data_IF_866749416929
#
_entry.id   IF_866749416929
#
_cell.length_a   1.000
_cell.length_b   1.000
_cell.length_c   1.000
_cell.angle_alpha   90.00
_cell.angle_beta   90.00
_cell.angle_gamma   90.00
#
_symmetry.space_group_name_H-M   'P 1'
#
loop_
_entity.id
_entity.type
_entity.pdbx_description
1 polymer ?
#
# COMPACT_ATOMS: atom_id res chain seq x y z
N UNK A 1 -61.51 47.70 36.59
CA UNK A 1 -61.69 45.92 36.88
C UNK A 1 -60.81 44.80 35.85
N UNK A 2 -59.95 44.37 36.86
CA UNK A 2 -58.77 44.01 36.61
C UNK A 2 -58.10 43.74 35.91
N UNK A 3 -57.15 43.97 36.00
CA UNK A 3 -55.62 43.69 35.58
C UNK A 3 -55.14 42.24 35.67
N UNK A 4 -54.88 41.36 34.61
CA UNK A 4 -54.23 40.15 34.67
C UNK A 4 -52.41 40.76 34.34
N UNK A 5 -51.35 40.38 35.21
CA UNK A 5 -50.20 40.88 34.82
C UNK A 5 -49.94 39.22 34.19
N UNK A 6 -48.99 38.98 33.30
CA UNK A 6 -48.75 38.47 32.62
C UNK A 6 -46.99 38.01 33.18
N UNK A 7 -46.39 37.23 33.98
CA UNK A 7 -45.02 36.95 33.91
C UNK A 7 -44.19 36.17 33.19
N UNK A 8 -43.93 36.70 31.96
CA UNK A 8 -42.88 36.05 30.96
C UNK A 8 -41.59 35.77 32.04
N UNK A 9 -41.39 34.22 32.55
CA UNK A 9 -39.63 33.74 32.63
C UNK A 9 -39.20 33.24 31.14
N UNK A 10 -38.21 34.13 30.92
CA UNK A 10 -37.09 34.27 30.55
C UNK A 10 -36.38 33.43 30.52
N UNK A 11 -36.29 32.04 30.55
CA UNK A 11 -35.37 30.98 30.40
C UNK A 11 -34.18 31.03 29.93
N UNK A 12 -33.03 31.74 30.00
CA UNK A 12 -31.86 32.08 29.83
C UNK A 12 -31.39 30.43 29.39
N UNK A 13 -31.11 30.04 28.52
CA UNK A 13 -30.23 28.54 28.08
C UNK A 13 -28.89 29.87 28.37
N UNK A 14 -28.01 29.15 28.92
CA UNK A 14 -26.64 29.21 29.04
C UNK A 14 -26.07 28.11 28.11
N UNK A 15 -25.73 28.13 26.68
CA UNK A 15 -24.91 27.47 25.89
C UNK A 15 -23.66 28.01 26.48
N UNK A 16 -23.18 26.82 27.26
CA UNK A 16 -22.05 26.88 27.53
C UNK A 16 -21.04 26.12 26.04
N UNK A 17 -20.62 26.58 25.26
CA UNK A 17 -19.82 26.33 23.66
C UNK A 17 -18.21 25.77 24.49
N UNK A 18 -18.41 24.55 24.78
CA UNK A 18 -16.73 23.95 24.66
C UNK A 18 -16.23 23.87 23.79
N UNK A 19 -15.80 25.61 23.42
CA UNK A 19 -14.40 25.32 22.59
C UNK A 19 -13.48 24.41 22.58
N UNK A 20 -13.70 22.87 22.11
CA UNK A 20 -12.35 22.47 22.23
C UNK A 20 -11.31 23.07 21.27
N UNK A 21 -10.28 23.69 21.56
CA UNK A 21 -9.11 24.13 21.18
C UNK A 21 -7.92 23.16 20.77
N UNK A 22 -8.48 22.37 19.91
CA UNK A 22 -7.27 21.61 19.73
C UNK A 22 -5.53 22.09 19.66
N UNK A 23 -4.46 21.77 20.78
CA UNK A 23 -3.78 21.84 20.86
C UNK A 23 -3.04 21.51 19.99
N UNK A 24 -1.83 22.77 19.47
CA UNK A 24 -1.04 22.15 18.76
C UNK A 24 0.01 20.91 18.71
N UNK A 25 0.23 20.40 17.77
CA UNK A 25 1.35 19.21 18.03
C UNK A 25 2.47 19.75 18.61
N UNK A 26 3.41 19.21 19.15
CA UNK A 26 4.21 19.18 19.74
C UNK A 26 5.47 18.05 19.58
N UNK A 27 6.77 17.80 20.85
CA UNK A 27 7.49 16.97 20.32
C UNK A 27 7.33 16.43 21.39
N UNK A 28 7.32 14.74 21.70
CA UNK A 28 7.80 14.32 22.99
C UNK A 28 9.57 13.10 22.99
N UNK A 29 9.85 13.40 23.46
CA UNK A 29 11.21 13.21 23.69
C UNK A 29 10.76 12.17 24.52
N UNK A 30 11.61 10.86 24.25
CA UNK A 30 11.47 9.02 25.02
C UNK A 30 12.57 8.44 24.92
N UNK A 31 13.60 7.98 25.80
CA UNK A 31 14.59 7.18 26.42
C UNK A 31 13.80 5.73 25.84
N UNK A 32 13.77 5.37 24.89
CA UNK A 32 13.78 3.67 23.97
C UNK A 32 15.13 3.12 24.19
N UNK A 33 14.76 2.22 25.22
CA UNK A 33 16.19 1.13 25.30
C UNK A 33 17.30 1.49 25.08
N UNK A 34 17.27 3.05 25.52
CA UNK A 34 19.05 3.26 25.91
C UNK A 34 19.16 4.70 24.48
N UNK A 35 18.39 4.87 23.82
CA UNK A 35 18.23 5.65 22.69
C UNK A 35 18.17 6.54 22.72
N UNK A 36 17.48 8.37 22.45
CA UNK A 36 16.80 9.31 22.07
C UNK A 36 15.93 8.98 21.52
N UNK A 37 14.60 9.32 21.19
CA UNK A 37 13.60 8.88 19.99
C UNK A 37 12.46 10.33 20.45
N UNK A 38 12.32 10.88 19.13
CA UNK A 38 11.80 12.00 19.46
C UNK A 38 10.31 12.04 18.14
N UNK A 39 9.18 12.00 18.99
CA UNK A 39 7.59 11.82 18.48
C UNK A 39 7.49 12.80 18.22
N UNK A 40 6.38 12.79 16.99
CA UNK A 40 5.16 14.16 16.62
C UNK A 40 4.15 13.87 17.99
N UNK A 41 3.83 14.44 18.77
CA UNK A 41 2.14 14.41 19.81
C UNK A 41 1.72 15.08 19.12
N UNK A 42 0.00 14.74 19.55
CA UNK A 42 -0.74 15.79 19.09
C UNK A 42 -2.15 14.80 20.36
N UNK A 43 -1.91 15.71 20.99
CA UNK A 43 -2.70 15.76 22.24
C UNK A 43 -4.42 15.81 22.42
N UNK A 44 -5.02 14.95 22.81
CA UNK A 44 -6.66 14.64 23.13
C UNK A 44 -6.53 14.22 24.43
N UNK A 45 -7.90 14.71 24.66
CA UNK A 45 -8.44 14.67 25.76
C UNK A 45 -9.51 13.30 25.97
N UNK A 46 -9.40 12.37 24.86
CA UNK A 46 -10.28 11.10 24.97
C UNK A 46 -9.19 10.29 25.74
N UNK A 47 -9.89 8.45 26.17
CA UNK A 47 -9.39 7.72 26.78
C UNK A 47 -8.38 6.90 25.77
N UNK A 48 -8.20 6.65 24.40
CA UNK A 48 -8.03 6.38 23.45
C UNK A 48 -6.31 6.78 22.53
N UNK A 49 -5.40 6.34 22.52
CA UNK A 49 -4.20 6.75 22.18
C UNK A 49 -3.72 5.91 20.81
N UNK A 50 -3.68 6.53 19.57
CA UNK A 50 -2.98 5.94 18.40
C UNK A 50 -1.73 5.92 18.71
N UNK A 51 -0.84 4.71 18.45
CA UNK A 51 0.94 5.09 17.78
C UNK A 51 0.78 4.48 16.55
N UNK A 52 1.22 5.73 15.45
CA UNK A 52 1.24 5.75 14.33
C UNK A 52 2.62 5.86 13.63
N UNK A 53 2.69 4.24 13.12
CA UNK A 53 4.33 3.88 12.86
C UNK A 53 4.23 4.46 11.15
N UNK A 54 5.66 5.12 10.88
CA UNK A 54 5.71 6.01 9.58
C UNK A 54 5.97 4.51 8.89
N UNK A 55 5.00 4.06 7.33
CA UNK A 55 6.02 3.68 6.34
C UNK A 55 7.04 3.49 5.93
N UNK A 56 7.83 2.70 5.11
CA UNK A 56 9.63 2.40 4.98
C UNK A 56 9.83 3.75 4.24
N UNK A 57 8.91 4.88 4.07
CA UNK A 57 9.09 6.15 3.00
C UNK A 57 8.88 7.21 4.02
N UNK A 58 8.72 6.86 5.23
CA UNK A 58 8.42 8.27 6.05
C UNK A 58 6.86 8.73 6.24
N UNK A 59 6.87 9.85 6.99
CA UNK A 59 5.55 10.63 6.85
C UNK A 59 5.65 11.51 5.49
N UNK A 60 4.41 12.17 5.71
CA UNK A 60 4.00 13.11 4.75
C UNK A 60 3.18 13.89 5.51
N UNK A 61 2.30 15.31 4.46
CA UNK A 61 1.66 16.02 4.78
C UNK A 61 -0.07 15.16 4.99
N UNK A 62 -0.20 13.99 4.72
CA UNK A 62 -1.23 13.77 4.80
C UNK A 62 -1.55 12.95 6.24
N UNK A 63 -0.54 12.08 6.38
CA UNK A 63 0.08 11.17 7.76
C UNK A 63 -0.25 12.45 8.88
N UNK A 64 0.25 13.84 8.64
CA UNK A 64 -0.07 14.71 10.11
C UNK A 64 -1.06 15.24 9.81
N UNK A 65 -2.13 15.72 8.78
CA UNK A 65 -2.84 16.26 8.33
C UNK A 65 -4.05 14.98 9.40
N UNK A 66 -4.25 13.67 8.64
CA UNK A 66 -4.87 12.19 9.30
C UNK A 66 -4.65 12.37 11.22
N UNK A 67 -3.69 12.49 12.04
CA UNK A 67 -3.36 12.50 13.11
C UNK A 67 -4.26 13.85 13.16
N UNK A 68 -3.98 14.93 13.21
CA UNK A 68 -4.47 16.35 13.74
C UNK A 68 -6.02 15.87 13.53
N UNK A 69 -6.46 15.28 12.29
CA UNK A 69 -8.11 15.52 12.26
C UNK A 69 -8.63 14.26 13.51
N UNK A 70 -7.77 13.07 13.92
CA UNK A 70 -8.04 12.47 15.24
C UNK A 70 -7.77 13.09 16.19
N UNK A 71 -7.10 13.92 16.65
CA UNK A 71 -6.76 14.53 17.55
C UNK A 71 -8.06 15.50 17.89
N UNK A 72 -8.27 16.13 16.77
CA UNK A 72 -9.98 17.12 17.09
C UNK A 72 -10.78 15.77 17.28
N UNK A 73 -10.95 14.75 17.15
CA UNK A 73 -12.25 13.91 17.26
C UNK A 73 -11.85 12.93 18.71
N UNK A 74 -10.46 13.73 19.71
CA UNK A 74 -10.29 13.18 20.70
C UNK A 74 -9.85 12.08 21.15
N UNK A 75 -8.91 11.66 20.13
CA UNK A 75 -7.77 10.58 20.00
C UNK A 75 -6.74 11.14 19.78
N UNK A 76 -5.54 10.81 20.77
CA UNK A 76 -4.31 10.88 20.78
C UNK A 76 -3.63 10.28 20.11
N UNK A 77 -2.35 10.75 19.33
CA UNK A 77 -1.78 10.50 18.63
C UNK A 77 -0.16 10.60 18.71
N UNK A 78 0.98 9.69 18.55
CA UNK A 78 1.88 9.70 18.65
C UNK A 78 2.22 9.07 17.35
N UNK A 79 2.96 9.99 16.78
CA UNK A 79 3.77 9.88 15.22
C UNK A 79 5.56 9.41 15.58
N UNK A 80 5.68 8.00 14.96
CA UNK A 80 6.78 7.59 15.08
C UNK A 80 7.35 7.22 13.93
N UNK A 81 8.47 7.84 13.65
CA UNK A 81 9.18 7.19 12.67
C UNK A 81 10.82 6.87 12.55
N UNK A 82 10.70 5.07 12.75
CA UNK A 82 12.00 4.39 13.30
C UNK A 82 12.74 4.62 12.07
N UNK A 83 12.60 5.25 10.90
CA UNK A 83 14.16 4.72 10.04
C UNK A 83 14.78 6.63 10.66
N UNK A 84 13.72 7.85 10.71
CA UNK A 84 14.70 8.84 10.73
C UNK A 84 15.17 8.73 12.75
N UNK A 85 14.64 8.78 13.45
CA UNK A 85 14.95 7.80 14.89
C UNK A 85 16.27 7.37 14.89
N UNK A 86 16.57 6.37 14.02
CA UNK A 86 17.75 5.70 14.34
C UNK A 86 18.36 5.88 12.95
N UNK A 87 18.25 7.27 12.37
CA UNK A 87 19.90 8.09 11.77
C UNK A 87 19.81 7.16 10.00
N UNK A 88 18.59 6.43 9.65
CA UNK A 88 18.65 5.55 8.71
C UNK A 88 18.11 5.88 7.62
N UNK A 89 18.09 5.63 5.95
CA UNK A 89 17.43 5.97 5.16
C UNK A 89 16.13 5.35 5.19
N UNK A 90 15.15 6.19 4.42
CA UNK A 90 13.58 5.30 4.21
C UNK A 90 13.89 5.05 3.25
N UNK A 91 13.68 3.54 3.96
CA UNK A 91 13.37 2.58 2.39
C UNK A 91 12.54 1.13 2.96
N UNK A 92 12.40 0.80 1.89
CA UNK A 92 11.38 -0.73 2.43
C UNK A 92 12.72 -1.90 3.16
N UNK A 93 13.74 -1.70 2.46
CA UNK A 93 15.04 -2.30 2.84
C UNK A 93 15.38 -2.24 4.69
N UNK A 94 15.11 -1.10 5.18
CA UNK A 94 15.06 -1.20 6.33
C UNK A 94 14.12 -0.81 7.15
N UNK A 95 12.64 -0.98 6.93
CA UNK A 95 11.52 -1.22 7.49
C UNK A 95 11.43 -2.76 7.77
N UNK A 96 11.91 -3.87 6.94
CA UNK A 96 12.25 -4.96 7.23
C UNK A 96 13.36 -5.63 8.60
N UNK A 97 13.93 -4.66 8.62
CA UNK A 97 15.01 -4.68 9.30
C UNK A 97 14.95 -4.43 10.86
N UNK A 98 13.51 -3.83 10.74
CA UNK A 98 12.93 -3.55 12.61
C UNK A 98 12.38 -4.96 12.86
N UNK A 99 12.78 -5.17 14.31
CA UNK A 99 12.60 -6.20 14.72
C UNK A 99 11.29 -6.15 15.84
N UNK A 100 10.94 -5.18 15.85
CA UNK A 100 9.76 -4.67 16.78
C UNK A 100 9.70 -4.03 17.83
N UNK A 101 11.19 -4.55 19.12
CA UNK A 101 11.48 -3.73 20.19
C UNK A 101 11.02 -2.73 20.50
N UNK A 102 10.95 -1.47 19.53
CA UNK A 102 11.42 0.21 20.02
C UNK A 102 10.02 0.17 19.92
N UNK A 103 8.82 -0.19 18.89
CA UNK A 103 7.66 -0.11 18.80
C UNK A 103 6.72 -0.71 19.95
N UNK A 104 7.07 -2.50 20.70
CA UNK A 104 6.87 -2.72 22.12
C UNK A 104 7.20 -1.90 23.17
N UNK A 105 8.28 -1.28 22.98
CA UNK A 105 8.84 -0.45 24.22
C UNK A 105 8.01 0.64 24.15
N UNK A 106 7.92 1.44 23.31
CA UNK A 106 6.90 2.51 22.91
C UNK A 106 5.53 2.44 23.21
N UNK A 107 4.74 1.17 22.99
CA UNK A 107 3.32 0.75 23.33
C UNK A 107 3.33 1.13 25.15
N UNK A 108 4.65 0.78 25.42
CA UNK A 108 4.44 0.32 26.87
C UNK A 108 4.33 2.16 27.76
N UNK A 109 5.64 2.68 27.25
CA UNK A 109 5.93 3.92 27.81
C UNK A 109 4.55 4.57 27.31
N UNK A 110 3.97 4.23 26.20
CA UNK A 110 2.85 5.18 25.95
C UNK A 110 1.77 4.94 27.31
N UNK A 111 1.15 3.72 27.07
CA UNK A 111 0.27 3.67 28.40
C UNK A 111 0.69 4.19 29.72
N UNK A 112 2.16 3.62 29.83
CA UNK A 112 2.36 4.04 31.67
C UNK A 112 2.44 5.96 31.49
N UNK A 113 2.40 6.80 30.21
CA UNK A 113 2.64 8.30 30.18
C UNK A 113 0.85 8.52 30.28
N UNK A 114 0.55 8.45 29.85
CA UNK A 114 -0.92 8.31 29.36
C UNK A 114 -1.90 7.66 29.80
N UNK A 115 -1.87 6.35 30.71
CA UNK A 115 -3.00 6.20 30.76
C UNK A 115 -3.97 5.35 29.92
N UNK A 116 -3.95 5.86 28.51
CA UNK A 116 -4.24 5.60 27.48
C UNK A 116 -4.50 4.00 27.22
N UNK A 117 -5.47 3.18 26.57
CA UNK A 117 -5.36 2.35 25.67
C UNK A 117 -4.67 2.67 24.50
N UNK A 118 -4.43 1.77 23.77
CA UNK A 118 -2.95 1.72 22.63
C UNK A 118 -3.78 0.98 21.66
N UNK A 119 -3.65 2.01 20.16
CA UNK A 119 -4.26 0.72 19.15
C UNK A 119 -3.11 1.31 18.00
N UNK A 120 -2.62 0.44 17.42
CA UNK A 120 -1.49 0.79 16.46
C UNK A 120 -1.84 1.17 14.90
N UNK A 121 -1.44 1.68 14.66
CA UNK A 121 -1.66 2.25 12.80
C UNK A 121 -0.16 2.42 11.87
N UNK A 122 -0.50 2.05 10.58
CA UNK A 122 0.52 1.97 9.83
C UNK A 122 0.32 1.38 8.33
N UNK A 123 0.82 2.00 7.60
CA UNK A 123 0.21 1.24 6.40
C UNK A 123 1.59 1.02 5.45
N UNK A 124 1.26 0.23 4.14
CA UNK A 124 2.65 -0.68 3.98
C UNK A 124 3.41 -1.23 4.20
N UNK A 125 4.36 -1.19 3.90
CA UNK A 125 5.40 -2.05 5.02
C UNK A 125 5.23 -2.01 6.18
N UNK A 126 4.94 -0.70 6.55
CA UNK A 126 5.07 -0.15 8.04
C UNK A 126 4.28 -1.08 8.89
N UNK A 127 3.59 -1.90 8.36
CA UNK A 127 2.84 -3.10 9.27
C UNK A 127 3.56 -4.05 9.74
N UNK A 128 4.63 -4.35 9.38
CA UNK A 128 6.14 -5.71 9.60
C UNK A 128 6.09 -4.70 11.09
N UNK A 129 7.09 -4.04 11.44
CA UNK A 129 7.16 -3.43 12.75
C UNK A 129 6.43 -3.29 13.40
N UNK A 130 5.10 -2.89 13.15
CA UNK A 130 4.11 -3.19 13.65
C UNK A 130 3.59 -4.29 14.73
N UNK A 131 3.19 -5.24 13.42
CA UNK A 131 2.75 -6.48 14.14
C UNK A 131 3.70 -7.28 14.66
N UNK A 132 5.18 -7.19 14.65
CA UNK A 132 6.38 -7.30 15.24
C UNK A 132 6.48 -7.14 16.96
N UNK A 133 6.01 -5.63 16.89
CA UNK A 133 6.28 -4.59 18.05
C UNK A 133 4.71 -5.37 19.01
N UNK A 134 3.71 -5.59 18.26
CA UNK A 134 2.85 -6.03 19.45
C UNK A 134 2.70 -7.29 19.72
N UNK A 135 3.29 -8.64 18.87
CA UNK A 135 4.13 -9.27 19.78
C UNK A 135 4.98 -9.47 20.46
N UNK A 136 5.90 -8.59 20.65
CA UNK A 136 6.93 -8.72 21.21
C UNK A 136 6.20 -7.56 22.74
N UNK A 137 5.66 -7.01 22.77
CA UNK A 137 4.53 -6.71 23.47
C UNK A 137 3.54 -7.85 24.52
N UNK A 138 3.25 -8.27 23.60
CA UNK A 138 2.48 -9.67 24.49
C UNK A 138 3.76 -11.05 25.36
N UNK A 139 4.42 -10.73 23.98
CA UNK A 139 5.74 -11.32 25.42
C UNK A 139 5.86 -11.00 26.42
N UNK A 140 6.35 -9.54 26.57
CA UNK A 140 6.84 -8.85 27.55
C UNK A 140 5.70 -8.80 28.86
N UNK A 141 4.11 -8.39 28.28
CA UNK A 141 2.95 -8.51 28.93
C UNK A 141 2.13 -9.70 29.50
N UNK A 142 2.54 -10.58 28.97
CA UNK A 142 1.68 -12.12 29.07
C UNK A 142 1.29 -12.47 30.69
N UNK A 143 1.85 -11.87 32.18
CA UNK A 143 0.99 -11.59 33.09
C UNK A 143 -0.11 -10.45 33.69
N UNK A 144 -0.56 -9.70 32.58
CA UNK A 144 -1.32 -9.03 32.35
C UNK A 144 -2.74 -9.60 32.55
N UNK A 145 -3.21 -8.82 33.37
CA UNK A 145 -4.75 -9.05 33.85
C UNK A 145 -5.78 -8.95 32.44
N UNK A 146 -5.22 -7.76 32.20
CA UNK A 146 -6.23 -7.03 30.69
C UNK A 146 -4.85 -6.40 29.79
N UNK A 147 -5.32 -6.50 28.64
CA UNK A 147 -4.38 -5.75 27.53
C UNK A 147 -5.30 -4.38 27.78
N UNK A 148 -4.14 -3.75 27.48
CA UNK A 148 -4.53 -1.89 27.25
C UNK A 148 -3.79 -1.77 25.85
N UNK A 149 -3.94 -2.79 24.97
CA UNK A 149 -3.41 -3.02 23.22
C UNK A 149 -4.79 -3.26 22.59
N UNK A 150 -5.46 -2.59 21.92
CA UNK A 150 -6.65 -2.85 21.58
C UNK A 150 -6.35 -3.82 19.96
N UNK A 151 -5.60 -3.98 19.48
CA UNK A 151 -5.22 -4.42 18.07
C UNK A 151 -4.16 -3.28 17.11
N UNK A 152 -4.78 -3.29 16.28
CA UNK A 152 -3.77 -2.78 14.74
C UNK A 152 -4.98 -2.27 13.74
N UNK A 153 -4.94 -0.85 12.97
CA UNK A 153 -5.27 -0.53 11.90
C UNK A 153 -4.16 -0.15 10.52
N UNK A 154 -4.17 -1.58 9.87
CA UNK A 154 -3.47 -1.36 8.56
C UNK A 154 -4.10 -0.87 7.41
N UNK A 155 -3.33 0.28 6.91
CA UNK A 155 -3.78 0.32 5.62
C UNK A 155 -3.06 -0.12 4.11
N UNK A 156 -4.05 -0.60 3.38
CA UNK A 156 -2.85 -1.71 1.95
C UNK A 156 -1.35 -2.42 2.54
N UNK A 157 -2.09 -3.02 3.78
CA UNK A 157 -0.72 -3.63 4.28
C UNK A 157 0.22 -4.31 3.30
N UNK A 158 1.73 -4.57 3.21
CA UNK A 158 2.79 -5.18 2.33
C UNK A 158 3.10 -6.22 3.46
N UNK A 159 3.13 -7.27 3.48
CA UNK A 159 3.52 -8.30 4.79
C UNK A 159 4.35 -9.26 4.03
N UNK A 160 4.97 -8.82 2.81
CA UNK A 160 5.94 -10.26 2.46
C UNK A 160 7.43 -9.36 2.67
N UNK A 161 8.32 -10.46 2.27
CA UNK A 161 9.89 -10.43 2.89
C UNK A 161 9.93 -9.43 1.20
N UNK A 162 10.12 -10.12 0.13
CA UNK A 162 10.33 -9.00 -0.74
C UNK A 162 9.34 -9.14 -2.04
N UNK A 163 9.24 -7.97 -2.88
CA UNK A 163 8.25 -7.89 -4.19
C UNK A 163 8.17 -9.26 -4.46
N UNK A 164 7.76 -10.19 -4.77
CA UNK A 164 7.70 -11.50 -5.40
C UNK A 164 7.95 -11.36 -6.70
N UNK A 165 8.57 -12.31 -7.78
CA UNK A 165 8.30 -12.23 -9.02
C UNK A 165 7.42 -12.50 -9.75
N UNK A 166 7.33 -11.43 -10.74
CA UNK A 166 5.75 -11.51 -11.01
C UNK A 166 5.34 -13.14 -11.52
N UNK A 167 3.97 -13.38 -11.56
CA UNK A 167 3.32 -14.67 -11.85
C UNK A 167 3.42 -15.64 -10.26
N UNK A 168 3.98 -15.60 -9.32
CA UNK A 168 4.91 -15.85 -8.36
C UNK A 168 3.67 -15.43 -6.93
N UNK A 169 3.11 -15.94 -6.11
CA UNK A 169 2.40 -15.80 -4.45
C UNK A 169 3.93 -15.34 -3.62
N UNK A 170 3.18 -14.19 -2.85
CA UNK A 170 4.37 -13.60 -2.14
C UNK A 170 4.43 -14.48 -1.14
N UNK A 171 5.79 -14.86 -0.70
CA UNK A 171 6.37 -15.17 0.57
C UNK A 171 6.43 -14.24 1.55
N UNK A 172 5.34 -14.53 2.23
CA UNK A 172 5.17 -13.30 3.68
C UNK A 172 6.19 -13.80 4.79
N UNK A 173 6.11 -12.42 5.46
CA UNK A 173 6.63 -12.12 6.69
C UNK A 173 6.42 -13.29 7.90
N UNK A 174 7.18 -13.97 8.48
CA UNK A 174 6.71 -14.77 9.42
C UNK A 174 5.79 -14.21 10.72
N UNK A 175 5.72 -13.09 10.73
CA UNK A 175 5.12 -12.21 11.46
C UNK A 175 3.54 -12.44 11.24
N UNK A 176 3.42 -12.45 10.04
CA UNK A 176 2.09 -12.15 9.55
C UNK A 176 1.08 -13.18 9.63
N UNK A 177 1.74 -14.88 9.61
CA UNK A 177 1.12 -15.81 10.84
C UNK A 177 1.48 -16.12 12.06
N UNK A 178 2.26 -15.05 12.49
CA UNK A 178 2.66 -15.24 14.11
C UNK A 178 2.26 -14.01 15.01
N UNK A 179 0.84 -13.59 14.28
CA UNK A 179 -0.13 -12.56 15.09
C UNK A 179 -1.26 -13.38 15.21
N UNK A 180 -1.42 -12.40 16.67
CA UNK A 180 -3.16 -13.28 17.18
C UNK A 180 -3.89 -11.79 17.63
N UNK A 181 -3.53 -11.11 17.53
CA UNK A 181 -4.19 -9.74 18.11
C UNK A 181 -5.29 -9.09 16.95
N UNK A 182 -6.68 -8.38 17.38
CA UNK A 182 -7.75 -7.98 16.33
C UNK A 182 -6.78 -6.88 15.18
N UNK A 183 -7.12 -7.01 13.96
CA UNK A 183 -6.70 -6.02 13.16
C UNK A 183 -8.08 -5.47 12.05
N UNK A 184 -7.52 -4.25 11.81
CA UNK A 184 -8.74 -3.68 10.62
C UNK A 184 -7.85 -3.39 9.78
N UNK A 185 -8.35 -3.90 8.41
CA UNK A 185 -7.62 -3.64 7.48
C UNK A 185 -8.27 -2.87 6.66
N UNK A 186 -7.93 -0.92 6.18
CA UNK A 186 -8.52 -0.70 4.98
C UNK A 186 -7.52 -0.90 3.64
N UNK A 187 -8.35 -1.51 2.84
CA UNK A 187 -7.26 -1.57 1.22
C UNK A 187 -8.01 -0.58 0.63
N UNK A 188 -6.95 -0.08 -0.54
CA UNK A 188 -7.65 0.81 -1.35
C UNK A 188 -7.84 -0.41 -2.89
N UNK A 189 -8.99 -0.19 -3.43
CA UNK A 189 -9.16 -0.80 -4.22
C UNK A 189 -8.51 -0.82 -5.70
N UNK A 190 -7.78 0.96 -5.84
CA UNK A 190 -7.33 1.01 -6.67
C UNK A 190 -5.54 0.50 -6.64
N UNK A 191 -4.74 0.31 -5.96
CA UNK A 191 -3.95 -0.43 -5.36
C UNK A 191 -3.54 -1.99 -6.08
N UNK A 192 -2.72 -2.06 -6.82
CA UNK A 192 -2.52 -3.45 -7.37
C UNK A 192 -2.08 -4.59 -6.12
N UNK A 193 -2.11 -4.31 -5.03
CA UNK A 193 -1.55 -5.33 -3.89
C UNK A 193 -2.99 -5.52 -3.10
N UNK A 194 -3.87 -5.09 -3.94
CA UNK A 194 -5.89 -5.98 -3.40
C UNK A 194 -5.42 -7.05 -3.68
N UNK A 195 -5.33 -7.61 -4.93
CA UNK A 195 -5.71 -9.03 -5.29
C UNK A 195 -4.70 -9.86 -4.11
N UNK A 196 -3.93 -9.34 -3.33
CA UNK A 196 -3.09 -10.53 -2.45
C UNK A 196 -4.15 -10.51 -0.91
N UNK A 197 -5.24 -9.75 -0.96
CA UNK A 197 -6.12 -8.79 0.48
C UNK A 197 -6.34 -10.03 0.52
N UNK A 198 -7.42 -11.09 0.05
CA UNK A 198 -7.29 -12.33 0.33
C UNK A 198 -6.60 -13.66 1.00
N UNK A 199 -5.46 -13.69 0.79
CA UNK A 199 -4.14 -14.25 0.95
C UNK A 199 -3.09 -13.11 2.51
N UNK A 200 -3.11 -12.55 2.35
CA UNK A 200 -3.51 -11.65 3.73
C UNK A 200 -3.64 -12.15 4.98
N UNK A 201 -4.84 -12.07 4.41
CA UNK A 201 -5.93 -12.77 5.85
C UNK A 201 -5.83 -13.69 6.20
N UNK A 202 -5.93 -14.01 4.96
CA UNK A 202 -5.82 -15.77 5.04
C UNK A 202 -4.22 -16.61 6.15
N UNK A 203 -3.42 -15.86 5.69
CA UNK A 203 -2.26 -15.52 6.71
C UNK A 203 -2.22 -15.26 8.29
N UNK A 204 -2.99 -13.96 8.11
CA UNK A 204 -3.09 -13.51 9.75
C UNK A 204 -4.29 -14.49 10.44
N UNK A 205 -5.06 -15.07 10.09
CA UNK A 205 -6.06 -15.65 10.61
C UNK A 205 -5.44 -17.00 10.85
N UNK A 206 -4.21 -17.44 10.64
CA UNK A 206 -3.82 -18.71 10.66
C UNK A 206 -3.16 -19.10 12.20
N UNK A 207 -3.50 -17.86 12.79
CA UNK A 207 -3.05 -17.80 14.68
C UNK A 207 -4.65 -17.84 15.69
N UNK A 208 -5.60 -17.54 14.59
CA UNK A 208 -6.96 -16.51 15.09
C UNK A 208 -6.59 -15.61 15.69
N UNK A 209 -5.83 -14.60 14.67
CA UNK A 209 -5.91 -13.54 15.16
C UNK A 209 -7.51 -12.67 14.15
N UNK A 210 -8.53 -11.86 14.90
CA UNK A 210 -9.99 -11.48 14.14
C UNK A 210 -9.54 -10.27 13.15
N UNK A 211 -9.57 -10.36 12.30
CA UNK A 211 -9.02 -9.35 11.24
C UNK A 211 -10.36 -9.05 10.28
N UNK A 212 -10.89 -7.66 10.83
CA UNK A 212 -11.70 -6.41 9.89
C UNK A 212 -11.35 -6.19 8.65
N UNK A 213 -12.44 -6.22 7.71
CA UNK A 213 -11.75 -5.29 6.46
C UNK A 213 -12.52 -4.68 5.51
N UNK A 214 -12.37 -3.28 5.43
CA UNK A 214 -13.07 -2.46 3.82
C UNK A 214 -12.11 -2.30 2.74
N UNK A 215 -12.62 -2.45 1.91
CA UNK A 215 -11.94 -1.71 0.32
C UNK A 215 -12.67 -0.66 -0.16
N UNK A 216 -12.17 0.52 -0.12
CA UNK A 216 -12.25 1.61 -0.54
C UNK A 216 -12.07 1.99 -1.84
N UNK A 217 -13.52 2.01 -2.83
CA UNK A 217 -13.44 2.08 -4.11
C UNK A 217 -12.63 2.91 -4.83
N UNK A 218 -12.59 4.40 -4.24
CA UNK A 218 -12.25 5.51 -4.75
C UNK A 218 -10.57 6.32 -4.47
N UNK A 219 -9.83 5.44 -3.37
CA UNK A 219 -8.48 5.37 -2.93
C UNK A 219 -7.77 4.39 -3.91
N UNK A 220 -6.31 5.48 -4.59
CA UNK A 220 -5.14 4.69 -5.05
C UNK A 220 -3.95 4.71 -3.90
N UNK A 221 -3.90 5.63 -3.30
CA UNK A 221 -2.70 5.63 -2.16
C UNK A 221 -3.16 6.21 -0.78
N UNK A 222 -3.23 5.63 0.24
CA UNK A 222 -3.88 6.50 1.61
C UNK A 222 -2.61 7.76 2.19
N UNK A 223 -1.55 7.03 1.95
CA UNK A 223 -0.46 8.62 2.64
C UNK A 223 0.79 8.47 1.86
N UNK A 224 1.23 7.62 0.61
CA UNK A 224 2.04 7.74 -0.01
C UNK A 224 1.95 8.65 -1.29
N UNK A 225 1.33 8.91 -2.18
CA UNK A 225 1.22 9.60 -3.02
C UNK A 225 0.29 10.86 -2.88
N UNK A 226 0.61 12.05 -4.01
CA UNK A 226 -0.03 13.16 -4.13
C UNK A 226 -1.15 12.78 -5.06
N UNK A 227 -2.34 12.09 -4.84
CA UNK A 227 -3.36 12.03 -5.41
C UNK A 227 -4.13 13.24 -5.50
N UNK A 228 -4.43 13.66 -6.59
CA UNK A 228 -5.43 14.71 -7.04
C UNK A 228 -6.95 14.42 -7.91
N UNK A 229 -7.05 13.03 -7.46
CA UNK A 229 -8.21 12.25 -7.67
C UNK A 229 -9.57 13.26 -6.81
N UNK A 230 -10.39 13.99 -6.94
CA UNK A 230 -11.23 14.79 -6.10
C UNK A 230 -11.70 13.87 -5.08
N UNK A 231 -12.23 12.45 -5.66
CA UNK A 231 -12.78 11.65 -4.77
C UNK A 231 -12.00 10.73 -3.88
N UNK A 232 -10.48 10.40 -4.19
CA UNK A 232 -9.43 9.86 -3.42
C UNK A 232 -9.25 10.92 -2.40
N UNK A 233 -9.52 12.28 -2.67
CA UNK A 233 -9.02 13.71 -1.61
C UNK A 233 -10.87 13.15 -0.46
N UNK A 234 -11.49 13.28 -1.05
CA UNK A 234 -13.09 13.55 -0.48
C UNK A 234 -12.74 12.41 0.51
N UNK A 235 -12.71 10.83 0.19
CA UNK A 235 -12.78 10.05 1.17
C UNK A 235 -11.41 9.88 2.44
N UNK A 236 -10.48 10.58 1.78
CA UNK A 236 -9.64 10.84 3.01
C UNK A 236 -9.60 11.68 3.84
N UNK A 237 -10.60 12.68 3.38
CA UNK A 237 -10.72 13.22 4.78
C UNK A 237 -12.19 13.00 5.41
N UNK A 238 -12.89 11.67 5.21
CA UNK A 238 -13.92 11.74 5.63
C UNK A 238 -13.13 10.41 6.66
N UNK A 239 -12.04 9.69 6.05
CA UNK A 239 -11.66 8.50 7.07
C UNK A 239 -11.48 8.69 8.36
N UNK A 240 -10.82 9.89 8.87
CA UNK A 240 -10.38 9.88 10.09
C UNK A 240 -11.95 10.11 10.91
N UNK A 241 -13.18 10.28 10.78
CA UNK A 241 -14.11 9.84 11.04
C UNK A 241 -14.89 8.53 11.46
N UNK A 242 -14.42 8.33 10.79
CA UNK A 242 -14.57 6.48 10.97
C UNK A 242 -13.79 5.76 12.39
N UNK A 243 -12.66 6.39 12.49
CA UNK A 243 -11.46 5.64 13.15
C UNK A 243 -11.74 4.98 14.71
N UNK A 244 -12.80 6.26 15.14
CA UNK A 244 -12.70 6.50 16.54
C UNK A 244 -13.62 5.33 17.09
N UNK A 245 -14.46 4.81 15.83
CA UNK A 245 -15.97 3.41 15.87
C UNK A 245 -15.12 2.41 15.72
N UNK A 246 -14.07 2.24 14.97
CA UNK A 246 -13.15 1.02 14.71
C UNK A 246 -12.41 0.90 15.86
N UNK A 247 -11.82 1.60 16.68
CA UNK A 247 -11.09 1.76 17.71
C UNK A 247 -12.11 0.82 18.85
N UNK A 248 -13.48 1.40 19.33
CA UNK A 248 -13.87 0.66 20.17
C UNK A 248 -14.57 -0.96 19.23
N UNK A 249 -14.49 -1.01 18.50
CA UNK A 249 -14.68 -2.33 17.57
C UNK A 249 -13.87 -3.14 17.92
N UNK A 250 -12.09 -2.37 17.92
CA UNK A 250 -11.14 -3.46 18.56
C UNK A 250 -11.19 -3.85 19.73
N UNK A 251 -10.94 -2.56 20.67
CA UNK A 251 -10.80 -2.50 21.91
C UNK A 251 -12.34 -3.57 22.77
N UNK A 252 -13.42 -3.80 22.03
CA UNK A 252 -14.49 -4.68 22.23
C UNK A 252 -14.19 -6.44 21.72
N UNK A 253 -12.91 -6.30 21.03
CA UNK A 253 -12.31 -7.53 20.40
C UNK A 253 -11.24 -8.07 21.27
N UNK A 254 -11.02 -8.71 22.42
CA UNK A 254 -10.37 -9.05 23.63
C UNK A 254 -8.63 -9.54 22.75
N UNK A 255 -7.83 -8.51 23.12
CA UNK A 255 -6.49 -9.11 22.45
C UNK A 255 -5.78 -9.96 23.47
N UNK A 256 -5.39 -11.04 22.77
CA UNK A 256 -4.58 -12.03 23.45
C UNK A 256 -3.32 -11.67 24.12
N UNK A 257 -2.67 -12.37 25.59
CA UNK A 257 -2.01 -11.75 26.13
C UNK A 257 -0.56 -12.99 25.82
N UNK A 258 -1.11 -13.59 25.36
CA UNK A 258 -0.12 -15.09 24.86
C UNK A 258 0.60 -14.93 23.35
N UNK A 259 1.68 -14.04 23.27
CA UNK A 259 2.37 -14.49 21.72
C UNK A 259 2.09 -15.51 21.13
N UNK A 260 1.74 -15.87 19.71
CA UNK A 260 2.38 -17.02 18.75
C UNK A 260 3.82 -17.11 18.96
N UNK A 261 4.46 -18.44 18.75
CA UNK A 261 5.63 -18.62 18.24
C UNK A 261 6.09 -18.09 16.95
N UNK A 262 7.07 -17.80 16.73
CA UNK A 262 7.48 -16.73 15.91
C UNK A 262 8.64 -18.56 15.23
N UNK A 263 7.71 -19.15 14.07
CA UNK A 263 9.26 -19.97 13.60
C UNK A 263 10.40 -19.42 13.01
N UNK A 264 11.45 -19.73 13.57
CA UNK A 264 12.70 -19.08 12.30
C UNK A 264 12.87 -19.61 11.37
N UNK A 265 12.54 -18.09 10.20
CA UNK A 265 12.75 -18.38 8.75
C UNK A 265 13.74 -18.27 8.70
N UNK A 266 14.96 -18.91 7.95
CA UNK A 266 15.83 -18.62 7.64
C UNK A 266 16.78 -17.20 6.95
N UNK A 267 17.48 -16.91 7.45
CA UNK A 267 17.72 -15.20 6.97
C UNK A 267 17.94 -15.11 5.71
N UNK A 268 17.09 -14.49 4.98
CA UNK A 268 17.20 -14.32 3.34
C UNK A 268 18.10 -13.03 3.28
N UNK A 269 19.70 -13.49 2.71
CA UNK A 269 20.40 -12.40 2.25
C UNK A 269 19.96 -11.75 1.55
N UNK A 270 19.27 -10.39 1.84
CA UNK A 270 19.06 -9.62 1.07
C UNK A 270 19.97 -9.54 -0.36
N UNK A 271 19.53 -9.42 -1.45
CA UNK A 271 19.60 -9.37 -2.89
C UNK A 271 19.11 -8.06 -2.81
N UNK A 272 20.23 -7.09 -3.48
CA UNK A 272 19.55 -6.24 -3.84
C UNK A 272 18.63 -5.73 -4.76
N UNK A 273 17.72 -4.87 -5.16
CA UNK A 273 16.57 -4.99 -6.35
C UNK A 273 17.77 -5.19 -7.97
N UNK A 274 17.51 -6.22 -8.07
CA UNK A 274 17.95 -6.57 -9.75
C UNK A 274 16.73 -6.10 -10.57
N UNK A 275 17.23 -4.72 -11.30
CA UNK A 275 16.30 -4.15 -11.83
C UNK A 275 16.76 -4.20 -13.74
N UNK A 276 17.20 -5.43 -13.70
CA UNK A 276 17.75 -6.37 -15.27
C UNK A 276 15.64 -7.20 -15.66
N UNK A 277 15.84 -7.23 -16.76
CA UNK A 277 15.11 -8.19 -17.40
C UNK A 277 15.48 -9.60 -17.49
N UNK A 278 14.74 -10.11 -16.75
CA UNK A 278 14.81 -10.79 -15.85
C UNK A 278 14.32 -12.73 -16.83
N UNK A 279 14.55 -14.08 -16.61
CA UNK A 279 13.76 -15.03 -16.76
C UNK A 279 13.35 -15.50 -16.14
N UNK A 280 11.39 -15.40 -17.37
CA UNK A 280 10.75 -15.88 -16.38
C UNK A 280 10.81 -17.63 -15.12
N UNK A 281 10.59 -17.46 -14.52
CA UNK A 281 11.10 -18.99 -13.37
C UNK A 281 9.61 -19.18 -12.70
N UNK A 282 8.34 -18.47 -13.12
CA UNK A 282 7.48 -18.70 -12.23
C UNK A 282 6.45 -19.76 -12.69
N UNK A 283 5.74 -19.99 -12.46
CA UNK A 283 4.47 -21.75 -12.67
C UNK A 283 3.28 -21.00 -13.76
N UNK A 284 2.95 -19.91 -13.61
CA UNK A 284 1.56 -19.06 -14.51
C UNK A 284 1.71 -18.74 -15.91
N UNK A 285 0.76 -19.53 -16.37
CA UNK A 285 1.02 -19.37 -17.79
C UNK A 285 0.43 -17.76 -18.10
N UNK A 286 -0.09 -16.79 -19.48
CA UNK A 286 -0.24 -15.60 -19.38
C UNK A 286 -1.53 -15.99 -19.81
N UNK A 287 -2.69 -15.41 -19.01
CA UNK A 287 -3.90 -15.82 -19.16
C UNK A 287 -4.27 -14.52 -20.01
N UNK A 288 -5.16 -14.71 -21.03
CA UNK A 288 -6.22 -14.25 -22.36
C UNK A 288 -5.99 -12.68 -21.98
N UNK A 289 -5.44 -11.36 -22.41
CA UNK A 289 -6.01 -10.40 -21.80
C UNK A 289 -7.04 -9.72 -23.14
N UNK A 290 -8.28 -9.36 -22.84
CA UNK A 290 -9.28 -8.79 -23.49
C UNK A 290 -9.29 -7.47 -23.30
N UNK A 291 -8.90 -6.33 -23.69
CA UNK A 291 -9.39 -4.97 -23.36
C UNK A 291 -9.51 -4.03 -24.69
N UNK A 292 -9.71 -2.89 -24.41
CA UNK A 292 -10.38 -1.79 -25.38
C UNK A 292 -8.93 -0.54 -25.41
N UNK A 293 -8.71 -0.43 -26.37
CA UNK A 293 -7.49 0.76 -26.28
C UNK A 293 -8.29 2.04 -26.34
N UNK A 294 -7.53 3.22 -25.97
CA UNK A 294 -7.91 4.21 -25.78
C UNK A 294 -8.93 5.05 -27.19
N UNK A 295 -8.34 4.01 -28.15
CA UNK A 295 -9.29 4.60 -29.55
C UNK A 295 -10.35 3.67 -29.60
N UNK A 296 -10.58 2.86 -28.82
CA UNK A 296 -11.95 1.91 -28.71
C UNK A 296 -11.45 0.81 -29.46
N UNK A 297 -10.16 0.42 -30.05
CA UNK A 297 -10.00 -0.99 -31.16
C UNK A 297 -10.01 -1.97 -29.81
N UNK A 298 -10.64 -3.44 -29.76
CA UNK A 298 -10.39 -3.96 -28.92
C UNK A 298 -9.47 -4.95 -29.75
N UNK A 299 -8.47 -5.41 -28.34
CA UNK A 299 -7.36 -6.33 -28.62
C UNK A 299 -7.77 -7.63 -27.66
N UNK A 300 -7.36 -8.45 -27.90
CA UNK A 300 -7.66 -10.36 -27.85
C UNK A 300 -6.61 -10.86 -28.19
N UNK A 301 -6.25 -11.95 -27.36
CA UNK A 301 -5.26 -12.90 -27.86
C UNK A 301 -4.65 -13.24 -28.98
N UNK A 302 -5.48 -13.28 -29.74
CA UNK A 302 -5.23 -13.44 -31.47
C UNK A 302 -4.35 -12.48 -32.09
N UNK A 303 -4.41 -11.17 -31.23
CA UNK A 303 -3.86 -9.80 -31.60
C UNK A 303 -2.53 -9.89 -31.22
N UNK A 304 -1.80 -10.62 -30.68
CA UNK A 304 -0.37 -10.91 -30.35
C UNK A 304 0.30 -12.13 -30.28
N UNK A 305 -0.57 -12.65 -30.67
CA UNK A 305 -0.30 -14.33 -30.85
C UNK A 305 0.86 -14.71 -32.01
N UNK A 306 1.79 -15.91 -31.36
CA UNK A 306 3.17 -15.88 -32.83
C UNK A 306 3.85 -14.56 -32.85
N UNK A 307 3.79 -13.85 -31.47
CA UNK A 307 4.67 -12.74 -31.94
C UNK A 307 5.72 -12.40 -30.36
N UNK A 308 6.39 -11.86 -30.37
CA UNK A 308 7.24 -11.36 -29.38
C UNK A 308 6.44 -10.61 -28.58
N UNK A 309 5.89 -10.51 -27.17
CA UNK A 309 4.97 -9.44 -26.94
C UNK A 309 5.60 -8.69 -25.55
N UNK A 310 6.10 -7.53 -25.20
CA UNK A 310 6.42 -6.88 -24.39
C UNK A 310 4.62 -6.24 -23.70
N UNK A 311 4.28 -6.77 -22.63
CA UNK A 311 2.73 -6.43 -21.82
C UNK A 311 3.18 -5.61 -20.65
N UNK A 312 3.22 -4.47 -20.73
CA UNK A 312 3.65 -3.10 -19.76
C UNK A 312 2.64 -3.10 -18.51
N UNK A 313 2.58 -2.88 -17.67
CA UNK A 313 1.43 -2.56 -16.51
C UNK A 313 2.15 -1.25 -16.26
N UNK A 314 1.05 -0.27 -16.04
CA UNK A 314 1.26 0.74 -15.60
C UNK A 314 0.60 2.14 -15.39
N UNK A 315 0.68 3.02 -14.80
CA UNK A 315 -0.06 4.34 -14.57
C UNK A 315 0.07 5.75 -14.57
N UNK A 316 -0.28 6.59 -14.64
CA UNK A 316 -0.20 8.10 -14.95
C UNK A 316 0.69 8.44 -13.81
N UNK A 317 0.21 8.46 -12.65
CA UNK A 317 0.47 8.81 -11.14
C UNK A 317 1.82 8.07 -10.80
N UNK A 318 2.58 7.20 -11.10
CA UNK A 318 3.78 6.27 -11.46
C UNK A 318 4.89 7.11 -12.23
N UNK A 319 5.52 7.65 -11.12
CA UNK A 319 6.86 7.78 -12.12
C UNK A 319 7.73 7.61 -12.60
N UNK A 320 8.39 6.59 -12.27
CA UNK A 320 9.01 5.38 -13.17
C UNK A 320 8.36 4.73 -14.29
N UNK A 321 7.16 4.43 -14.01
CA UNK A 321 6.29 4.24 -15.10
C UNK A 321 6.55 5.38 -16.47
N UNK A 322 6.19 6.39 -15.68
CA UNK A 322 6.59 7.51 -16.79
C UNK A 322 7.73 7.37 -17.53
N UNK A 323 8.86 7.45 -16.69
CA UNK A 323 10.04 7.61 -16.97
C UNK A 323 10.08 6.86 -18.27
N UNK A 324 9.54 5.46 -17.99
CA UNK A 324 9.93 4.50 -18.89
C UNK A 324 9.32 4.78 -20.32
N UNK A 325 7.74 5.67 -20.73
CA UNK A 325 7.47 5.74 -21.82
C UNK A 325 8.60 6.21 -23.04
N UNK A 326 9.30 7.25 -22.61
CA UNK A 326 10.48 7.27 -24.08
C UNK A 326 11.07 6.08 -24.58
N UNK A 327 11.48 5.29 -23.05
CA UNK A 327 12.54 4.08 -23.83
C UNK A 327 11.58 3.36 -24.73
N UNK A 328 10.43 2.68 -24.43
CA UNK A 328 9.22 1.84 -24.72
C UNK A 328 8.73 2.52 -26.32
N UNK A 329 9.64 3.56 -26.55
CA UNK A 329 9.09 4.62 -27.41
C UNK A 329 9.48 3.69 -28.51
N UNK A 330 11.28 4.42 -28.15
CA UNK A 330 12.63 3.80 -28.87
C UNK A 330 12.67 2.39 -29.20
N UNK A 331 12.52 1.74 -28.22
CA UNK A 331 12.02 -0.39 -28.49
C UNK A 331 11.00 -0.35 -29.49
N UNK A 332 9.78 0.56 -29.69
CA UNK A 332 9.04 -0.35 -30.56
C UNK A 332 9.93 0.18 -32.12
N UNK A 333 10.45 1.53 -32.00
CA UNK A 333 10.88 1.95 -32.96
C UNK A 333 12.09 0.94 -33.57
N UNK A 334 13.07 0.06 -32.64
CA UNK A 334 14.40 -0.81 -32.73
C UNK A 334 14.03 -1.68 -33.09
N UNK A 335 12.47 -2.44 -32.75
CA UNK A 335 11.68 -3.87 -33.26
C UNK A 335 10.84 -3.45 -34.28
N UNK A 336 10.85 -2.65 -35.19
CA UNK A 336 10.26 -2.12 -36.41
C UNK A 336 10.80 -3.46 -37.11
N UNK A 337 10.00 -4.13 -37.84
CA UNK A 337 10.23 -5.44 -38.90
C UNK A 337 10.60 -6.91 -38.47
N UNK A 338 10.47 -6.76 -37.11
CA UNK A 338 10.61 -8.01 -36.45
C UNK A 338 8.95 -8.37 -35.97
N UNK A 339 8.79 -9.98 -35.62
CA UNK A 339 7.12 -10.35 -35.41
C UNK A 339 7.20 -9.95 -33.67
N UNK A 340 7.36 -8.55 -33.34
CA UNK A 340 6.84 -8.01 -32.17
C UNK A 340 5.76 -7.13 -32.19
N UNK A 341 4.52 -6.82 -31.26
CA UNK A 341 3.59 -6.22 -30.25
C UNK A 341 4.51 -6.07 -28.87
N UNK A 342 3.77 -4.68 -28.67
CA UNK A 342 4.00 -4.12 -27.26
C UNK A 342 2.35 -3.60 -26.53
N UNK A 343 1.82 -4.24 -25.78
CA UNK A 343 0.59 -4.05 -25.17
C UNK A 343 0.81 -3.08 -23.97
N UNK A 344 0.71 -1.79 -23.84
CA UNK A 344 0.31 -1.17 -22.84
C UNK A 344 -0.67 -1.12 -21.96
N UNK A 345 -0.70 -1.46 -20.89
CA UNK A 345 -1.75 -1.84 -19.97
C UNK A 345 -2.09 -0.29 -18.82
N UNK A 346 -2.82 0.38 -19.26
CA UNK A 346 -3.15 1.25 -17.82
C UNK A 346 -4.23 0.89 -16.93
N UNK A 347 -3.36 0.55 -16.13
CA UNK A 347 -3.86 0.32 -14.20
C UNK A 347 -4.93 1.34 -13.67
N UNK A 348 -6.34 0.74 -13.65
CA UNK A 348 -7.18 1.07 -12.63
C UNK A 348 -7.70 3.03 -13.18
N UNK A 349 -7.46 3.22 -14.11
CA UNK A 349 -7.83 4.47 -14.17
C UNK A 349 -9.01 5.01 -15.09
N UNK A 350 -9.57 6.03 -15.27
CA UNK A 350 -10.34 6.44 -16.04
C UNK A 350 -10.03 7.05 -17.37
N UNK A 351 -10.65 6.52 -18.56
CA UNK A 351 -10.42 7.29 -20.06
C UNK A 351 -9.69 8.46 -20.15
N UNK A 352 -10.77 9.49 -19.08
CA UNK A 352 -10.62 10.39 -19.28
C UNK A 352 -9.17 11.32 -18.95
N UNK A 353 -8.95 10.44 -17.87
CA UNK A 353 -7.57 10.64 -16.88
C UNK A 353 -5.91 10.70 -17.81
N UNK A 354 -6.11 9.45 -18.45
CA UNK A 354 -5.41 9.19 -18.86
C UNK A 354 -5.54 9.97 -20.49
N UNK A 355 -6.68 10.32 -21.00
CA UNK A 355 -6.70 11.96 -22.37
C UNK A 355 -5.97 12.42 -22.14
N UNK A 356 -6.23 13.09 -20.62
CA UNK A 356 -5.30 14.44 -20.28
C UNK A 356 -4.20 14.30 -19.96
N UNK A 357 -3.46 13.01 -19.74
CA UNK A 357 -2.58 12.65 -19.55
C UNK A 357 -1.16 12.14 -21.03
N UNK A 358 -2.37 11.93 -21.73
CA UNK A 358 -1.56 11.55 -23.21
C UNK A 358 -1.66 12.91 -24.40
N UNK A 359 -2.36 13.97 -23.60
CA UNK A 359 -2.11 15.67 -24.16
C UNK A 359 -0.80 15.99 -23.73
N UNK A 360 -0.04 15.70 -22.89
CA UNK A 360 1.37 16.07 -22.13
C UNK A 360 2.31 15.16 -22.30
N UNK A 361 2.27 13.98 -22.69
CA UNK A 361 2.98 12.61 -22.98
C UNK A 361 3.27 12.24 -24.19
N UNK A 362 4.27 12.61 -24.94
CA UNK A 362 4.32 11.55 -26.15
C UNK A 362 3.97 10.04 -25.96
N UNK A 363 3.11 9.49 -25.98
CA UNK A 363 2.72 7.79 -26.15
C UNK A 363 2.92 7.17 -27.48
N UNK A 364 3.60 6.97 -28.09
CA UNK A 364 3.90 6.21 -29.89
C UNK A 364 2.85 4.67 -29.67
N UNK A 365 2.98 4.26 -28.73
CA UNK A 365 2.11 3.26 -28.67
C UNK A 365 0.46 2.54 -28.49
N UNK A 366 0.14 1.27 -28.38
CA UNK A 366 -1.30 1.33 -28.55
C UNK A 366 -1.82 1.41 -26.42
N UNK A 367 -2.65 2.51 -26.04
CA UNK A 367 -2.28 2.25 -24.20
C UNK A 367 -4.01 1.44 -24.42
N UNK A 368 -3.65 0.37 -23.70
CA UNK A 368 -5.08 -0.50 -23.02
C UNK A 368 -5.77 0.16 -21.75
N UNK A 369 -6.95 -0.05 -21.81
CA UNK A 369 -7.88 0.13 -20.53
C UNK A 369 -8.20 -1.07 -19.66
N UNK A 370 -7.41 -0.96 -18.43
CA UNK A 370 -7.78 -1.61 -17.13
C UNK A 370 -8.10 -1.25 -16.46
N UNK A 371 -9.32 -0.29 -16.86
CA UNK A 371 -9.77 0.37 -15.59
C UNK A 371 -10.36 -0.04 -14.20
N UNK A 372 -10.73 -1.23 -14.01
CA UNK A 372 -11.16 -2.17 -13.13
C UNK A 372 -9.96 -2.44 -11.95
N UNK A 373 -8.72 -2.61 -12.86
CA UNK A 373 -7.55 -3.60 -12.57
C UNK A 373 -7.49 -5.11 -12.38
N UNK A 374 -8.44 -5.71 -13.35
CA UNK A 374 -8.46 -7.13 -13.30
C UNK A 374 -7.64 -7.95 -13.93
N UNK A 375 -7.42 -7.40 -14.69
CA UNK A 375 -5.98 -8.20 -15.77
C UNK A 375 -4.62 -7.83 -14.96
N UNK A 376 -4.30 -6.95 -14.51
CA UNK A 376 -2.90 -7.04 -13.84
C UNK A 376 -3.55 -7.82 -12.42
N UNK A 377 -4.53 -8.09 -12.12
CA UNK A 377 -4.85 -9.04 -10.86
C UNK A 377 -4.68 -10.13 -10.97
N UNK A 378 -5.42 -10.75 -12.56
CA UNK A 378 -5.25 -11.90 -13.01
C UNK A 378 -3.81 -12.44 -13.53
N UNK A 379 -2.76 -11.33 -13.53
CA UNK A 379 -1.15 -11.27 -13.84
C UNK A 379 -0.38 -11.61 -12.73
N UNK A 380 -0.69 -11.38 -11.55
CA UNK A 380 -0.45 -11.14 -10.33
C UNK A 380 0.83 -9.81 -10.43
N UNK A 381 -0.17 -8.74 -11.13
CA UNK A 381 1.21 -7.65 -10.53
C UNK A 381 0.63 -6.76 -9.55
N UNK A 382 2.03 -6.98 -8.28
CA UNK A 382 2.12 -6.49 -7.44
C UNK A 382 2.22 -4.85 -7.09
N UNK A 383 3.40 -3.96 -8.19
CA UNK A 383 3.57 -2.86 -8.37
C UNK A 383 3.92 -2.42 -9.32
N UNK A 384 4.00 -1.01 -9.61
CA UNK A 384 4.05 -0.62 -10.73
C UNK A 384 5.57 0.17 -11.11
N UNK A 385 6.18 -0.14 -12.12
CA UNK A 385 5.92 -0.65 -13.71
C UNK A 385 6.03 -1.93 -13.15
N UNK A 386 5.79 -2.84 -14.12
CA UNK A 386 5.68 -4.54 -13.97
C UNK A 386 5.63 -4.62 -15.53
N UNK A 387 6.44 -5.59 -16.04
CA UNK A 387 6.25 -6.27 -17.66
C UNK A 387 6.53 -7.79 -17.41
N UNK A 388 5.82 -7.63 -18.58
CA UNK A 388 6.00 -9.33 -18.95
C UNK A 388 6.22 -9.95 -20.38
N UNK A 389 7.55 -10.21 -21.07
CA UNK A 389 8.19 -10.56 -21.93
C UNK A 389 7.03 -12.20 -22.68
N UNK A 390 6.17 -12.39 -23.39
CA UNK A 390 5.43 -13.12 -23.76
C UNK A 390 6.45 -13.85 -25.33
N UNK A 391 6.51 -15.11 -25.47
CA UNK A 391 7.46 -15.27 -26.14
C UNK A 391 6.52 -15.57 -27.62
N UNK A 392 6.81 -16.27 -28.97
CA UNK A 392 5.99 -16.86 -29.85
C UNK A 392 5.69 -17.97 -29.47
N UNK A 393 5.48 -18.59 -28.59
CA UNK A 393 5.21 -19.83 -27.98
C UNK A 393 3.78 -19.63 -27.14
N UNK A 394 4.07 -18.23 -26.77
CA UNK A 394 2.43 -18.17 -26.13
C UNK A 394 2.97 -17.62 -24.82
N UNK A 395 4.08 -18.57 -23.82
CA UNK A 395 4.75 -18.77 -22.52
C UNK A 395 5.47 -17.38 -22.40
N UNK A 396 5.75 -17.33 -21.02
CA UNK A 396 6.51 -16.46 -20.60
C UNK A 396 7.56 -16.56 -20.75
N UNK A 397 8.29 -15.36 -21.14
CA UNK A 397 10.16 -15.63 -21.70
C UNK A 397 10.40 -14.80 -20.11
N UNK A 398 10.38 -13.50 -19.92
CA UNK A 398 11.03 -12.53 -19.10
C UNK A 398 10.14 -11.97 -18.38
N UNK A 399 10.37 -11.13 -17.09
CA UNK A 399 9.52 -10.21 -16.13
C UNK A 399 10.37 -9.20 -15.44
N UNK A 400 10.06 -8.24 -14.92
CA UNK A 400 10.41 -7.25 -14.53
C UNK A 400 9.36 -6.92 -13.81
N UNK A 401 9.71 -6.52 -12.30
CA UNK A 401 8.86 -5.82 -11.52
C UNK A 401 9.61 -3.85 -11.36
N UNK A 402 9.96 -3.93 -11.99
CA UNK A 402 10.64 -2.40 -12.27
C UNK A 402 11.19 -1.39 -13.32
N UNK A 403 11.10 -0.36 -13.53
CA UNK A 403 12.06 0.44 -14.68
C UNK A 403 12.73 0.19 -15.24
N UNK A 404 13.28 -0.21 -16.36
CA UNK A 404 14.33 -0.74 -17.19
C UNK A 404 14.89 -0.35 -18.24
N UNK A 405 16.07 0.18 -18.72
CA UNK A 405 16.15 0.43 -20.16
C UNK A 405 15.75 -0.74 -20.92
N UNK A 406 14.78 -0.10 -21.57
CA UNK A 406 14.08 -1.15 -22.06
C UNK A 406 14.25 -1.45 -23.80
N UNK A 407 15.31 0.31 -23.95
CA UNK A 407 15.77 0.47 -25.38
C UNK A 407 17.33 0.19 -25.60
N UNK A 408 18.26 -0.70 -23.67
CA UNK A 408 19.30 -0.96 -24.17
C UNK A 408 19.64 -2.15 -24.77
N UNK A 409 21.04 -1.88 -25.26
CA UNK A 409 21.52 -2.97 -26.21
C UNK A 409 21.08 -4.74 -25.75
N UNK A 410 20.79 -4.75 -24.61
CA UNK A 410 21.25 -5.96 -24.72
C UNK A 410 18.90 -6.63 -24.26
N UNK A 411 18.36 -5.39 -23.98
CA UNK A 411 17.42 -6.20 -24.02
C UNK A 411 16.57 -5.83 -24.98
N UNK A 412 16.85 -5.05 -26.03
CA UNK A 412 16.51 -5.42 -27.66
C UNK A 412 17.58 -6.39 -28.13
N UNK A 413 18.62 -7.06 -27.99
CA UNK A 413 19.23 -8.25 -28.60
C UNK A 413 18.75 -9.26 -27.72
N UNK A 414 18.24 -9.65 -26.75
CA UNK A 414 17.49 -10.52 -26.22
C UNK A 414 15.84 -10.79 -26.85
N UNK A 415 15.14 -9.42 -27.17
CA UNK A 415 13.73 -9.56 -27.75
C UNK A 415 14.15 -9.84 -29.13
N UNK A 416 14.75 -9.41 -29.99
CA UNK A 416 15.38 -9.91 -31.47
C UNK A 416 15.79 -11.41 -31.13
N UNK A 417 16.15 -11.96 -30.06
CA UNK A 417 16.97 -13.74 -30.65
C UNK A 417 15.54 -14.05 -30.32
N UNK A 418 14.70 -13.56 -29.44
CA UNK A 418 13.37 -14.45 -29.06
C UNK A 418 12.46 -14.53 -30.57
N UNK A 419 12.72 -13.02 -30.82
CA UNK A 419 11.42 -13.02 -32.26
C UNK A 419 12.22 -13.89 -33.58
N UNK A 420 13.47 -13.82 -33.48
CA UNK A 420 14.05 -14.28 -34.32
C UNK A 420 13.81 -15.77 -35.03
N UNK A 421 13.26 -16.84 -34.44
CA UNK A 421 12.32 -17.92 -34.46
C UNK A 421 11.33 -18.02 -35.39
N UNK A 422 10.68 -16.87 -36.04
CA UNK A 422 9.70 -17.32 -36.64
C UNK A 422 9.52 -15.66 -37.41
N UNK A 423 9.51 -16.13 -38.75
CA UNK A 423 9.70 -14.72 -40.02
C UNK A 423 8.48 -13.81 -39.77
N UNK A 424 8.21 -12.69 -40.04
CA UNK A 424 7.77 -11.43 -39.87
C UNK A 424 6.14 -11.66 -40.82
N UNK A 425 4.95 -11.15 -40.28
CA UNK A 425 3.91 -11.90 -40.46
C UNK A 425 3.48 -10.70 -41.41
N UNK A 426 3.13 -10.97 -42.85
CA UNK A 426 2.94 -10.00 -44.38
C UNK A 426 1.86 -9.49 -44.05
N UNK A 427 0.74 -9.48 -43.00
CA UNK A 427 -0.09 -9.03 -42.99
C UNK A 427 -0.77 -8.12 -42.83
N UNK A 428 0.14 -6.98 -42.87
CA UNK A 428 0.12 -5.06 -42.64
C UNK A 428 0.50 -4.92 -44.11
N UNK A 429 0.09 -5.30 -45.10
CA UNK A 429 0.78 -4.67 -46.73
C UNK A 429 -0.77 -4.78 -47.40
N UNK A 430 -1.99 -4.39 -46.99
CA UNK A 430 -3.02 -4.45 -47.65
C UNK A 430 -3.86 -3.63 -46.80
#
# INVERSE_FOLDING_TARGET
MNSRSYLQFLSIFLLVAISVTAKASDNLTLDVLGEEFTLQHFPASGNQLILYVAPGYGFNVRGTTTATALAELGVEVWMLDLAENLFLPHSNENIHRFDGRYVASIIEQAHEKSGKNITLLSSSFGAIPVLRGARLWQVNNSKLKHAYLNGAILFSPELYRTTPPLGTDPDFEPITSATNIPIMIYQSALRNNRWQLDSVIEKLETNKAVVYRKVLPDIVSFFYQIDEFPMTLKTLRELPAEIPRVIKMLEATPTPLNAVELTHAEEIKNKGLDVSLKKYTGDKSPLPIDLTDIRGKRVIRKDYTNKVTVVNFWATWCPPCVEEIPMLNRLSEKMQGHNFELLSINFGQEKSTINDFLKKVNVQFPVLLDGGGRTAGNWNTIVLPSAFVIGPDGKFAYAVNAAIEWDSPEVVAALKQLAGGIPPDNRKQN
#
